data_IF_364659343490
#
_entry.id   IF_364659343490
#
_cell.length_a   1.000
_cell.length_b   1.000
_cell.length_c   1.000
_cell.angle_alpha   90.00
_cell.angle_beta   90.00
_cell.angle_gamma   90.00
#
_symmetry.space_group_name_H-M   'P 1'
#
loop_
_entity.id
_entity.type
_entity.pdbx_description
1 polymer ?
#
# COMPACT_ATOMS: atom_id res chain seq x y z
N UNK A 1 -42.93 19.15 -6.75
CA UNK A 1 -41.93 19.37 -5.83
C UNK A 1 -41.44 17.88 -5.06
N UNK A 2 -42.16 17.49 -4.61
CA UNK A 2 -42.02 15.83 -3.42
C UNK A 2 -41.48 14.76 -4.53
N UNK A 3 -41.96 14.77 -5.64
CA UNK A 3 -41.15 14.09 -6.52
C UNK A 3 -39.56 13.96 -6.63
N UNK A 4 -38.95 15.02 -7.11
CA UNK A 4 -37.85 15.65 -7.14
C UNK A 4 -37.04 15.61 -5.96
N UNK A 5 -37.46 15.94 -5.01
CA UNK A 5 -36.85 15.77 -3.68
C UNK A 5 -36.71 13.96 -3.63
N UNK A 6 -37.13 12.95 -3.41
CA UNK A 6 -37.56 11.64 -3.28
C UNK A 6 -36.37 11.39 -4.29
N UNK A 7 -36.43 11.72 -5.96
CA UNK A 7 -35.00 11.23 -6.47
C UNK A 7 -33.90 11.33 -6.27
N UNK A 8 -33.47 12.97 -5.73
CA UNK A 8 -32.18 13.41 -5.14
C UNK A 8 -31.57 12.50 -3.66
N UNK A 9 -32.49 12.20 -3.11
CA UNK A 9 -32.47 11.45 -1.88
C UNK A 9 -31.69 10.47 -2.65
N UNK A 10 -32.49 9.26 -3.55
CA UNK A 10 -31.91 8.49 -3.86
C UNK A 10 -31.23 8.14 -4.55
N UNK A 11 -30.55 8.93 -5.17
CA UNK A 11 -29.34 9.37 -5.65
C UNK A 11 -28.08 9.46 -5.02
N UNK A 12 -28.53 10.28 -3.88
CA UNK A 12 -27.26 10.90 -2.36
C UNK A 12 -27.43 9.30 -2.09
N UNK A 13 -27.91 8.91 -2.13
CA UNK A 13 -28.02 7.32 -1.16
C UNK A 13 -26.63 6.27 -2.08
N UNK A 14 -27.22 6.30 -3.56
CA UNK A 14 -26.53 5.57 -4.21
C UNK A 14 -25.17 6.30 -4.12
N UNK A 15 -24.54 7.67 -4.06
CA UNK A 15 -23.79 7.97 -3.93
C UNK A 15 -22.55 7.29 -2.58
N UNK A 16 -23.13 6.63 -1.59
CA UNK A 16 -22.71 6.51 -0.19
C UNK A 16 -21.84 4.81 -0.31
N UNK A 17 -22.67 3.87 -1.15
CA UNK A 17 -22.41 2.66 -1.14
C UNK A 17 -21.20 1.82 -2.14
N UNK A 18 -19.99 2.54 -1.95
CA UNK A 18 -19.12 1.88 -2.30
C UNK A 18 -17.54 2.23 -1.67
N UNK A 19 -17.14 1.52 -0.13
CA UNK A 19 -16.26 1.05 0.29
C UNK A 19 -16.01 -0.46 -0.14
N UNK A 20 -15.69 -0.42 -1.28
CA UNK A 20 -15.08 -2.31 -2.02
C UNK A 20 -13.45 -1.85 -1.79
N UNK A 21 -13.01 -2.52 -2.00
CA UNK A 21 -11.98 -2.58 -2.21
C UNK A 21 -11.81 -2.96 -3.67
N UNK A 22 -11.57 -1.69 -4.45
CA UNK A 22 -11.74 -1.81 -5.64
C UNK A 22 -10.27 -1.62 -6.25
N UNK A 23 -10.48 -2.23 -7.27
CA UNK A 23 -9.30 -2.40 -8.32
C UNK A 23 -8.78 -0.84 -9.29
N UNK A 24 -9.22 -0.07 -8.72
CA UNK A 24 -9.17 0.75 -9.37
C UNK A 24 -7.73 1.33 -10.16
N UNK A 25 -7.29 0.88 -8.55
CA UNK A 25 -5.47 1.37 -8.41
C UNK A 25 -4.16 0.42 -9.44
N UNK A 26 -5.26 -0.46 -10.03
CA UNK A 26 -4.19 -1.25 -11.10
C UNK A 26 -4.13 -0.78 -12.45
N UNK A 27 -3.26 -0.57 -12.37
CA UNK A 27 -2.72 -0.24 -14.47
C UNK A 27 -2.24 -1.33 -14.98
N UNK A 28 -3.53 -1.80 -15.27
CA UNK A 28 -3.08 -3.14 -16.20
C UNK A 28 -1.98 -3.17 -17.59
N UNK A 29 -1.44 -1.83 -17.84
CA UNK A 29 -0.48 -1.50 -18.58
C UNK A 29 1.03 -1.81 -17.89
N UNK A 30 0.71 -1.93 -16.81
CA UNK A 30 2.40 -2.03 -15.81
C UNK A 30 2.03 -3.84 -15.69
N UNK A 31 3.75 -4.30 -15.10
CA UNK A 31 3.88 -5.43 -14.41
C UNK A 31 4.05 -4.82 -12.87
N UNK A 32 3.06 -6.12 -11.94
CA UNK A 32 3.68 -5.93 -10.83
C UNK A 32 4.07 -7.18 -10.54
N UNK A 33 4.87 -7.02 -9.10
CA UNK A 33 6.22 -8.04 -8.47
C UNK A 33 5.42 -8.53 -7.31
N UNK A 34 4.38 -9.33 -6.91
CA UNK A 34 3.81 -9.65 -5.90
C UNK A 34 4.84 -10.62 -5.01
N UNK A 35 4.64 -10.06 -3.76
CA UNK A 35 5.15 -10.97 -2.48
C UNK A 35 4.55 -10.52 -1.49
N UNK A 36 4.69 -11.33 -0.34
CA UNK A 36 3.62 -11.65 0.93
C UNK A 36 4.59 -11.52 1.96
N UNK A 37 3.52 -10.83 3.43
CA UNK A 37 4.48 -10.70 4.33
C UNK A 37 3.01 -11.11 5.62
N UNK A 38 3.79 -12.00 6.65
CA UNK A 38 2.85 -11.86 7.93
C UNK A 38 2.90 -11.72 8.64
N UNK A 39 3.99 -10.87 9.14
CA UNK A 39 3.72 -9.62 10.60
C UNK A 39 4.50 -8.51 10.16
N UNK A 40 4.27 -7.38 11.05
CA UNK A 40 5.06 -6.21 11.32
C UNK A 40 6.54 -6.32 11.21
N UNK A 41 6.95 -5.71 10.28
CA UNK A 41 8.48 -5.39 10.15
C UNK A 41 9.22 -4.67 9.49
N UNK A 42 10.23 -4.15 9.39
CA UNK A 42 11.20 -3.18 8.54
C UNK A 42 11.48 -4.26 7.63
N UNK A 43 10.94 -4.58 6.55
CA UNK A 43 10.92 -4.92 5.15
C UNK A 43 12.35 -4.43 4.05
N UNK A 44 12.89 -5.11 3.77
CA UNK A 44 14.24 -4.70 2.79
C UNK A 44 14.34 -5.62 2.01
N UNK A 45 14.32 -4.98 0.53
CA UNK A 45 14.51 -5.88 -0.82
C UNK A 45 15.99 -5.16 -1.54
N UNK A 46 16.87 -6.13 -1.31
CA UNK A 46 18.18 -5.75 -1.98
C UNK A 46 18.61 -5.75 -3.54
N UNK A 47 18.89 -4.77 -4.05
CA UNK A 47 19.51 -4.93 -5.47
C UNK A 47 19.48 -6.36 -6.29
N UNK A 48 20.44 -7.32 -5.34
CA UNK A 48 20.48 -8.74 -6.13
C UNK A 48 19.02 -9.52 -6.50
N UNK A 49 17.98 -9.13 -5.43
CA UNK A 49 16.81 -9.51 -5.72
C UNK A 49 15.82 -8.91 -6.54
N UNK A 50 16.49 -7.44 -6.58
CA UNK A 50 15.66 -6.94 -7.89
C UNK A 50 16.24 -7.18 -8.84
N UNK A 51 17.29 -7.53 -9.29
CA UNK A 51 18.23 -8.08 -10.67
C UNK A 51 17.42 -9.08 -11.05
N UNK A 52 17.38 -9.95 -10.22
CA UNK A 52 17.32 -11.67 -10.53
C UNK A 52 15.64 -11.05 -10.58
N UNK A 53 14.46 -10.85 -10.84
CA UNK A 53 13.41 -10.19 -11.43
C UNK A 53 13.50 -9.52 -12.33
N UNK A 54 14.48 -8.89 -12.55
CA UNK A 54 14.51 -8.26 -14.48
C UNK A 54 14.74 -6.64 -13.96
N UNK A 55 14.31 -6.43 -12.44
CA UNK A 55 14.34 -4.83 -12.61
C UNK A 55 15.69 -4.10 -11.71
N UNK A 56 16.94 -5.33 -12.13
CA UNK A 56 18.01 -4.53 -11.87
C UNK A 56 18.70 -3.20 -12.19
N UNK A 57 18.23 -2.37 -13.91
CA UNK A 57 18.57 -1.12 -14.15
C UNK A 57 17.57 -0.14 -14.23
N UNK A 58 16.73 -0.68 -13.08
CA UNK A 58 15.37 0.57 -12.99
C UNK A 58 16.11 1.62 -11.77
N UNK A 59 15.72 2.69 -12.12
CA UNK A 59 15.93 3.81 -11.68
C UNK A 59 15.25 3.82 -10.26
N UNK A 60 15.96 3.94 -8.96
CA UNK A 60 15.81 3.94 -7.39
C UNK A 60 14.33 5.22 -7.46
N UNK A 61 14.06 5.98 -7.74
CA UNK A 61 12.66 7.48 -7.87
C UNK A 61 11.73 6.46 -9.04
N UNK A 62 11.75 5.51 -9.86
CA UNK A 62 10.76 4.70 -10.15
C UNK A 62 10.12 4.03 -9.41
N UNK A 63 10.89 2.93 -8.85
CA UNK A 63 10.16 2.07 -8.29
C UNK A 63 8.44 2.83 -6.95
N UNK A 64 7.72 1.73 -7.34
CA UNK A 64 6.00 2.10 -6.16
C UNK A 64 5.83 1.09 -5.64
N UNK A 65 5.00 1.11 -4.30
CA UNK A 65 4.79 -0.06 -3.80
C UNK A 65 3.10 0.16 -3.14
N UNK A 66 3.05 -0.84 -3.56
CA UNK A 66 1.38 -1.19 -3.56
C UNK A 66 0.79 -2.04 -1.99
N UNK A 67 -0.30 -1.84 -1.10
CA UNK A 67 -1.02 -2.69 -0.33
C UNK A 67 -2.07 -2.15 -0.35
N UNK A 68 -3.45 -3.03 -0.63
CA UNK A 68 -4.71 -2.91 -0.09
C UNK A 68 -4.97 -1.90 -0.87
N UNK A 69 -4.49 -1.64 -2.21
CA UNK A 69 -5.06 -0.14 -3.53
C UNK A 69 -4.43 0.54 -2.91
N UNK A 70 -3.72 0.87 -1.57
CA UNK A 70 -3.10 2.14 -0.95
C UNK A 70 -1.49 2.04 -1.60
N UNK A 71 -0.96 2.96 -2.31
CA UNK A 71 0.53 3.29 -2.31
C UNK A 71 0.95 3.47 -1.22
N UNK A 72 2.05 2.21 -0.72
CA UNK A 72 3.01 2.15 0.52
C UNK A 72 4.68 3.48 0.52
N UNK A 73 4.46 4.24 1.22
CA UNK A 73 6.23 4.81 1.06
C UNK A 73 6.75 3.90 1.06
N UNK A 74 7.97 4.13 0.64
CA UNK A 74 9.27 3.43 0.83
C UNK A 74 10.67 4.10 0.17
N UNK A 75 12.08 3.75 1.35
CA UNK A 75 12.76 4.60 1.10
C UNK A 75 13.64 3.49 0.41
N UNK A 76 14.66 4.62 -0.71
CA UNK A 76 15.67 3.70 -1.07
C UNK A 76 17.23 4.46 -0.63
N UNK A 77 18.05 3.47 -1.30
CA UNK A 77 19.29 3.52 -0.37
C UNK A 77 20.36 4.78 -1.38
N UNK A 78 19.63 4.84 -2.18
CA UNK A 78 20.38 5.92 -3.09
C UNK A 78 19.11 7.27 -3.58
N UNK A 79 19.02 8.09 -3.89
CA UNK A 79 17.78 8.93 -3.85
C UNK A 79 17.30 8.44 -5.61
N UNK A 80 18.19 8.58 -6.14
CA UNK A 80 17.99 8.76 -7.93
C UNK A 80 18.87 7.61 -9.14
N UNK A 81 18.38 7.34 -9.64
CA UNK A 81 19.75 6.61 -10.40
C UNK A 81 19.23 5.07 -10.20
N UNK A 82 20.12 4.14 -11.09
CA UNK A 82 20.32 2.44 -10.97
C UNK A 82 20.50 2.17 -9.40
N UNK A 83 20.06 1.34 -8.97
CA UNK A 83 20.86 0.90 -7.34
C UNK A 83 22.28 0.14 -7.80
N UNK A 84 22.97 0.34 -6.75
CA UNK A 84 24.20 -0.69 -6.72
C UNK A 84 24.45 -1.70 -6.41
N UNK A 85 25.24 -2.44 -6.19
CA UNK A 85 25.08 -3.88 -6.06
C UNK A 85 25.06 -4.45 -4.30
N UNK A 86 25.44 -3.36 -3.65
CA UNK A 86 25.02 -2.80 -2.29
C UNK A 86 23.77 -2.29 -1.63
N UNK A 87 23.30 -1.48 -2.60
CA UNK A 87 21.79 -1.08 -2.35
C UNK A 87 20.41 -1.83 -2.33
N UNK A 88 19.39 -1.03 -1.60
CA UNK A 88 18.26 -1.40 -1.35
C UNK A 88 17.10 -0.45 -1.51
N UNK A 89 16.04 -1.21 -1.18
CA UNK A 89 14.64 -0.59 -1.39
C UNK A 89 13.79 -1.22 0.25
N UNK A 90 13.64 0.36 1.38
CA UNK A 90 13.44 -0.20 2.31
C UNK A 90 11.88 -0.04 2.67
N UNK A 91 10.87 -0.58 3.72
CA UNK A 91 9.66 0.07 4.05
C UNK A 91 10.03 -0.95 5.05
N UNK A 92 8.40 -0.10 5.98
CA UNK A 92 7.53 -0.11 7.16
C UNK A 92 6.45 -1.50 6.99
N UNK A 93 6.95 -3.05 6.45
CA UNK A 93 5.98 -4.18 5.78
C UNK A 93 4.98 -4.33 7.10
N UNK A 94 3.90 -4.11 7.01
CA UNK A 94 2.36 -4.14 7.95
C UNK A 94 1.96 -5.68 7.27
N UNK A 95 1.66 -6.78 8.69
CA UNK A 95 0.94 -7.86 8.59
C UNK A 95 -0.76 -7.51 7.83
N UNK A 96 -1.60 -8.36 7.52
CA UNK A 96 -3.17 -8.55 7.52
C UNK A 96 -3.59 -7.87 8.77
N UNK A 97 -4.29 -7.05 9.06
CA UNK A 97 -5.11 -6.90 9.90
C UNK A 97 -6.35 -7.42 9.88
N UNK A 98 -7.59 -6.94 10.81
CA UNK A 98 -8.91 -7.67 10.80
C UNK A 98 -9.87 -7.07 10.18
N UNK A 99 -9.40 -5.69 9.27
CA UNK A 99 -10.30 -4.63 8.92
C UNK A 99 -10.97 -4.98 7.66
N UNK A 100 -10.31 -5.86 6.61
CA UNK A 100 -11.06 -6.51 5.62
C UNK A 100 -12.41 -7.14 6.23
N UNK A 101 -11.62 -8.07 7.15
CA UNK A 101 -13.05 -8.84 7.77
C UNK A 101 -14.21 -8.45 8.22
N UNK A 102 -14.04 -7.08 8.37
CA UNK A 102 -15.48 -6.72 8.99
C UNK A 102 -16.35 -6.53 8.41
N UNK A 103 -16.29 -6.69 6.63
CA UNK A 103 -17.47 -7.30 6.07
C UNK A 103 -18.08 -9.15 5.61
N UNK A 104 -17.24 -9.74 6.48
CA UNK A 104 -17.56 -11.03 6.63
C UNK A 104 -18.28 -11.02 7.56
N UNK A 105 -18.23 -10.56 8.76
CA UNK A 105 -19.51 -10.82 9.78
C UNK A 105 -20.85 -9.99 9.56
N UNK A 106 -21.67 -10.98 9.82
CA UNK A 106 -23.28 -10.69 9.29
C UNK A 106 -23.71 -9.93 10.45
N UNK A 107 -23.04 -9.21 11.27
CA UNK A 107 -23.44 -7.85 11.61
C UNK A 107 -21.70 -7.06 11.87
N UNK A 108 -21.39 -6.08 11.43
CA UNK A 108 -20.07 -5.93 11.71
C UNK A 108 -19.35 -5.38 12.89
N UNK A 109 -20.60 -5.11 13.47
CA UNK A 109 -20.00 -4.47 15.48
C UNK A 109 -19.55 -6.23 15.91
N UNK A 110 -19.91 -7.32 15.47
CA UNK A 110 -19.49 -8.32 16.44
C UNK A 110 -18.08 -8.84 16.31
N UNK A 111 -17.14 -8.21 15.32
CA UNK A 111 -15.92 -8.21 15.42
C UNK A 111 -15.15 -6.98 16.83
N UNK A 112 -14.79 -8.11 17.94
CA UNK A 112 -14.17 -7.17 18.49
C UNK A 112 -13.02 -6.77 18.74
N UNK A 113 -11.90 -6.85 17.04
CA UNK A 113 -10.69 -6.38 17.03
C UNK A 113 -10.40 -6.54 15.36
N UNK A 114 -10.13 -5.50 15.26
CA UNK A 114 -9.56 -5.46 14.17
C UNK A 114 -7.32 -5.47 13.82
N UNK A 115 -6.69 -5.50 14.92
CA UNK A 115 -5.60 -5.70 15.10
C UNK A 115 -5.37 -7.16 14.33
N UNK A 116 -5.98 -8.15 14.47
CA UNK A 116 -5.43 -9.86 13.66
C UNK A 116 -6.97 -9.61 12.93
N UNK A 117 -6.33 -10.54 11.63
CA UNK A 117 -7.31 -11.12 10.69
C UNK A 117 -7.54 -12.15 11.41
N UNK A 118 -9.18 -13.12 10.99
CA UNK A 118 -9.37 -14.74 11.68
C UNK A 118 -8.61 -15.25 10.39
N UNK A 119 -8.68 -14.64 9.11
CA UNK A 119 -8.97 -15.71 8.12
C UNK A 119 -6.72 -15.96 7.66
N UNK A 120 -6.47 -15.03 7.70
CA UNK A 120 -4.63 -14.77 7.56
C UNK A 120 -3.56 -13.44 8.33
N UNK A 121 -3.38 -14.01 8.83
CA UNK A 121 -1.81 -12.90 9.06
C UNK A 121 -0.98 -12.23 7.63
N UNK A 122 -1.19 -13.47 6.48
CA UNK A 122 -0.59 -12.61 5.45
C UNK A 122 -1.27 -12.01 4.34
N UNK A 123 -0.71 -10.66 4.12
CA UNK A 123 -0.83 -9.67 3.20
C UNK A 123 0.14 -9.75 1.97
N UNK A 124 -0.08 -9.26 1.07
CA UNK A 124 0.38 -8.89 -0.67
C UNK A 124 0.91 -7.67 -0.74
N UNK A 125 1.78 -7.83 -1.03
CA UNK A 125 2.57 -6.76 -2.00
C UNK A 125 2.38 -6.43 -2.80
N UNK A 126 2.66 -5.36 -3.99
CA UNK A 126 2.86 -5.66 -5.27
C UNK A 126 3.69 -4.05 -5.62
N UNK A 127 4.91 -4.61 -5.58
CA UNK A 127 5.97 -3.73 -6.40
C UNK A 127 5.73 -3.47 -7.60
N UNK A 128 6.17 -2.18 -8.28
CA UNK A 128 5.76 -2.07 -10.04
C UNK A 128 6.89 -1.03 -10.24
N UNK A 129 7.14 -0.79 -11.54
CA UNK A 129 8.05 0.79 -11.69
C UNK A 129 7.03 1.79 -12.58
N UNK A 130 6.87 2.46 -11.96
CA UNK A 130 6.43 4.29 -12.11
C UNK A 130 7.12 4.94 -12.67
N UNK A 131 7.56 5.27 -13.92
CA UNK A 131 8.91 6.37 -14.33
C UNK A 131 7.77 7.58 -14.82
N UNK A 132 6.38 8.36 -14.63
CA UNK A 132 5.52 9.40 -14.56
C UNK A 132 5.50 10.23 -13.36
N UNK A 133 6.53 9.47 -12.43
CA UNK A 133 6.79 10.19 -11.02
C UNK A 133 5.45 10.02 -10.11
N UNK A 134 5.34 10.69 -8.81
CA UNK A 134 4.62 10.44 -7.73
C UNK A 134 4.40 9.14 -7.15
N UNK A 135 5.48 9.30 -6.61
CA UNK A 135 5.82 7.66 -6.06
C UNK A 135 6.47 7.78 -4.53
N UNK A 136 5.84 7.87 -3.89
CA UNK A 136 5.69 8.02 -2.35
C UNK A 136 7.65 7.53 -1.74
N UNK A 137 7.61 8.67 -0.56
CA UNK A 137 9.02 7.89 0.04
C UNK A 137 9.30 8.60 1.25
N UNK A 138 9.77 7.72 2.34
CA UNK A 138 10.34 8.95 3.60
C UNK A 138 11.08 9.74 2.81
N UNK A 139 10.61 10.73 3.86
CA UNK A 139 11.65 11.92 4.20
C UNK A 139 12.44 12.68 5.34
N UNK A 140 13.51 12.27 5.05
CA UNK A 140 14.39 12.64 6.43
C UNK A 140 13.53 13.58 7.33
N UNK A 141 13.13 13.62 8.58
CA UNK A 141 12.97 14.12 9.43
C UNK A 141 13.97 14.90 10.18
N UNK A 142 13.63 16.36 10.28
CA UNK A 142 14.67 17.15 11.65
C UNK A 142 14.48 16.11 12.69
N UNK A 143 15.86 15.76 13.12
CA UNK A 143 15.36 15.19 15.11
C UNK A 143 15.40 16.35 15.79
N UNK A 144 14.34 16.87 16.04
CA UNK A 144 13.97 18.16 17.13
C UNK A 144 14.19 17.05 18.74
N UNK A 145 15.33 17.35 19.06
CA UNK A 145 15.76 17.27 20.03
C UNK A 145 15.68 17.90 21.37
N UNK A 146 15.12 19.33 21.23
CA UNK A 146 14.70 20.14 21.88
C UNK A 146 13.34 19.81 22.78
N UNK A 147 13.76 19.77 23.99
CA UNK A 147 12.43 19.58 24.78
C UNK A 147 11.60 18.45 25.30
N UNK A 148 12.21 17.25 25.45
CA UNK A 148 11.34 16.27 26.41
C UNK A 148 13.05 15.93 27.39
N UNK A 149 12.63 16.69 28.29
CA UNK A 149 13.47 15.12 29.28
C UNK A 149 12.08 15.33 30.46
#
# INVERSE_FOLDING_TARGET
MKKSLLTAVLVVTAAMGFSQLNNSWIDYNKTYYKFRLAKDTLTRISQPVLAAAGLGNVPAEQFQLWRNGQQVRIYTSVPTGVLGASDYIEFWGEMNDGKPDKALYRNPDYQLSERYSLETDTVSYFLTVNPAGGNLRYTAAVNNTAGNV
#
